data_IF_192391708752
#
_entry.id   IF_192391708752
#
_cell.length_a   1.000
_cell.length_b   1.000
_cell.length_c   1.000
_cell.angle_alpha   90.00
_cell.angle_beta   90.00
_cell.angle_gamma   90.00
#
_symmetry.space_group_name_H-M   'P 1'
#
loop_
_entity.id
_entity.type
_entity.pdbx_description
1 polymer ?
#
# COMPACT_ATOMS: atom_id res chain seq x y z
N UNK A 1 32.40 -16.55 18.48
CA UNK A 1 30.91 -17.52 18.95
C UNK A 1 31.66 -18.79 18.59
N UNK A 2 30.96 -20.01 19.83
CA UNK A 2 31.05 -21.07 19.71
C UNK A 2 30.07 -21.85 18.49
N UNK A 3 30.14 -22.73 17.59
CA UNK A 3 29.48 -23.15 16.88
C UNK A 3 29.55 -25.08 17.08
N UNK A 4 27.84 -25.01 17.41
CA UNK A 4 27.56 -26.17 17.96
C UNK A 4 26.40 -27.01 16.87
N UNK A 5 26.96 -28.20 16.50
CA UNK A 5 26.38 -28.86 15.35
C UNK A 5 25.25 -29.48 15.50
N UNK A 6 23.95 -29.37 15.35
CA UNK A 6 23.11 -30.33 15.75
C UNK A 6 23.56 -31.76 15.55
N UNK A 7 23.91 -32.37 14.60
CA UNK A 7 24.75 -33.63 14.29
C UNK A 7 25.43 -33.86 15.86
N UNK A 8 26.22 -33.25 15.98
CA UNK A 8 26.84 -33.96 17.45
C UNK A 8 25.96 -33.92 18.55
N UNK A 9 24.97 -33.68 18.58
CA UNK A 9 23.70 -34.30 19.74
C UNK A 9 23.06 -35.07 19.21
N UNK A 10 23.06 -35.81 17.90
CA UNK A 10 22.33 -37.30 17.55
C UNK A 10 21.30 -36.32 16.32
N UNK A 11 21.24 -35.61 16.11
CA UNK A 11 20.28 -35.36 14.76
C UNK A 11 20.71 -36.06 13.56
N UNK A 12 19.81 -36.21 13.31
CA UNK A 12 19.99 -36.98 11.75
C UNK A 12 19.85 -36.19 10.08
N UNK A 13 18.69 -35.19 10.80
CA UNK A 13 18.61 -34.56 9.43
C UNK A 13 17.94 -35.46 8.12
N UNK A 14 17.41 -36.67 8.48
CA UNK A 14 16.72 -37.43 7.35
C UNK A 14 15.48 -37.42 6.85
N UNK A 15 14.43 -36.46 7.68
CA UNK A 15 13.09 -35.83 7.34
C UNK A 15 12.28 -37.50 8.14
N UNK A 16 12.72 -38.24 8.67
CA UNK A 16 11.97 -39.06 9.10
C UNK A 16 11.96 -39.72 11.13
N UNK A 17 13.49 -39.77 11.54
CA UNK A 17 13.83 -39.26 13.31
C UNK A 17 13.80 -38.55 13.34
N UNK A 18 12.70 -38.43 14.56
CA UNK A 18 12.85 -36.77 15.25
C UNK A 18 14.19 -36.13 16.34
N UNK A 19 14.22 -35.29 15.63
CA UNK A 19 15.50 -34.83 15.67
C UNK A 19 14.99 -33.61 16.33
N UNK A 20 14.23 -33.40 17.36
CA UNK A 20 13.67 -32.53 18.27
C UNK A 20 14.67 -32.12 18.98
N UNK A 21 14.46 -33.35 20.29
CA UNK A 21 15.35 -33.70 21.31
C UNK A 21 17.04 -32.97 20.92
N UNK A 22 17.34 -33.63 20.23
CA UNK A 22 18.75 -33.43 19.69
C UNK A 22 19.41 -32.17 19.94
N UNK A 23 18.27 -31.35 18.90
CA UNK A 23 18.13 -29.94 18.18
C UNK A 23 17.99 -28.98 19.59
N UNK A 24 17.14 -29.46 20.85
CA UNK A 24 16.63 -28.77 21.99
C UNK A 24 18.29 -28.87 22.90
N UNK A 25 19.23 -30.19 22.54
CA UNK A 25 20.04 -30.12 23.27
C UNK A 25 21.32 -29.57 22.67
N UNK A 26 21.35 -29.32 21.43
CA UNK A 26 22.13 -28.22 21.11
C UNK A 26 22.15 -26.75 21.60
N UNK A 27 20.55 -26.72 21.67
CA UNK A 27 20.56 -25.14 21.81
C UNK A 27 20.86 -25.15 23.30
N UNK A 28 20.67 -25.76 24.40
CA UNK A 28 21.47 -26.29 26.02
C UNK A 28 22.51 -25.78 25.90
N UNK A 29 23.44 -26.69 25.27
CA UNK A 29 24.88 -26.27 25.64
C UNK A 29 25.11 -24.83 25.02
N UNK A 30 24.68 -24.50 23.84
CA UNK A 30 24.63 -22.71 23.40
C UNK A 30 24.18 -22.02 24.89
N UNK A 31 23.34 -22.14 25.47
CA UNK A 31 23.00 -21.35 26.45
C UNK A 31 23.79 -21.61 27.63
N UNK A 32 24.16 -22.43 27.89
CA UNK A 32 25.15 -22.86 29.51
C UNK A 32 26.59 -22.41 28.96
N UNK A 33 26.79 -22.36 27.96
CA UNK A 33 27.92 -21.31 27.21
C UNK A 33 27.79 -19.98 27.45
N UNK A 34 26.56 -19.08 27.17
CA UNK A 34 26.08 -18.07 27.84
C UNK A 34 25.98 -17.41 26.26
N UNK A 35 25.24 -18.27 25.20
CA UNK A 35 25.13 -17.87 23.68
C UNK A 35 26.16 -18.63 22.47
N UNK A 36 25.86 -18.97 21.52
CA UNK A 36 26.77 -19.08 20.63
C UNK A 36 25.72 -19.77 19.28
N UNK A 37 26.59 -20.64 18.36
CA UNK A 37 25.80 -20.55 17.08
C UNK A 37 25.21 -22.13 17.24
N UNK A 38 23.92 -22.61 17.08
CA UNK A 38 23.73 -23.69 16.70
C UNK A 38 23.25 -24.18 15.23
N UNK A 39 24.16 -24.94 14.62
CA UNK A 39 24.27 -24.79 13.45
C UNK A 39 23.55 -26.43 12.77
N UNK A 40 23.01 -26.08 11.92
CA UNK A 40 22.12 -27.10 10.90
C UNK A 40 22.57 -27.49 9.58
N UNK A 41 23.64 -28.17 9.60
CA UNK A 41 23.84 -28.60 7.99
C UNK A 41 22.73 -28.87 7.40
N UNK A 42 23.19 -29.35 5.73
CA UNK A 42 22.03 -29.86 5.34
C UNK A 42 21.32 -30.87 5.51
N UNK A 43 19.82 -30.88 5.22
CA UNK A 43 18.75 -32.08 5.77
C UNK A 43 17.57 -31.57 6.63
N UNK A 44 16.85 -32.47 6.03
CA UNK A 44 15.22 -32.29 6.55
C UNK A 44 15.07 -32.45 7.90
N UNK A 45 15.10 -31.76 8.88
CA UNK A 45 14.76 -32.20 10.69
C UNK A 45 13.82 -32.33 10.92
N UNK A 46 13.26 -33.39 11.15
CA UNK A 46 11.59 -33.55 11.82
C UNK A 46 11.48 -33.17 13.06
N UNK A 47 10.64 -32.73 13.23
CA UNK A 47 10.33 -32.50 14.94
C UNK A 47 8.94 -32.36 15.61
N UNK A 48 9.04 -33.29 16.50
CA UNK A 48 7.46 -33.43 17.26
C UNK A 48 7.49 -32.07 17.73
N UNK A 49 7.79 -31.41 18.34
CA UNK A 49 7.71 -30.45 18.89
C UNK A 49 8.53 -28.82 18.51
N UNK A 50 8.05 -28.16 19.63
CA UNK A 50 8.86 -26.79 18.44
C UNK A 50 10.52 -26.24 19.54
N UNK A 51 11.26 -25.52 18.51
CA UNK A 51 12.39 -24.84 19.12
C UNK A 51 11.92 -23.45 19.75
N UNK A 52 11.91 -23.85 20.78
CA UNK A 52 11.60 -22.33 21.63
C UNK A 52 11.63 -23.02 23.71
N UNK A 53 11.41 -21.85 24.30
CA UNK A 53 11.63 -22.12 25.68
C UNK A 53 10.47 -21.43 26.31
N UNK A 54 9.38 -21.27 25.62
CA UNK A 54 8.72 -20.25 26.28
C UNK A 54 8.48 -18.80 26.14
N UNK A 55 8.33 -18.50 28.14
CA UNK A 55 8.59 -17.14 28.42
C UNK A 55 10.14 -17.30 28.95
N UNK A 56 10.72 -18.22 29.41
CA UNK A 56 12.61 -18.09 29.76
C UNK A 56 13.13 -17.56 28.49
N UNK A 57 12.68 -18.27 27.65
CA UNK A 57 12.71 -17.69 26.10
C UNK A 57 15.06 -18.30 26.01
N UNK A 58 15.19 -17.73 25.02
CA UNK A 58 16.85 -17.71 24.70
C UNK A 58 17.53 -16.22 24.42
N UNK A 59 18.81 -16.11 25.07
CA UNK A 59 19.47 -14.99 24.95
C UNK A 59 20.77 -15.32 24.06
N UNK A 60 21.11 -14.30 23.08
CA UNK A 60 22.69 -14.85 22.61
C UNK A 60 22.92 -15.65 21.89
N UNK A 61 21.38 -16.48 20.73
CA UNK A 61 21.92 -17.25 19.85
C UNK A 61 21.70 -17.03 19.24
N UNK A 62 22.34 -17.81 17.81
CA UNK A 62 22.54 -18.05 16.61
C UNK A 62 22.05 -19.07 15.96
N UNK A 63 20.63 -19.25 15.53
CA UNK A 63 20.13 -20.42 14.93
C UNK A 63 20.47 -20.31 13.19
N UNK A 64 21.36 -20.87 13.28
CA UNK A 64 21.76 -20.68 11.72
C UNK A 64 22.08 -22.47 10.97
N UNK A 65 21.41 -22.12 9.66
CA UNK A 65 21.07 -23.48 8.65
C UNK A 65 22.31 -23.24 8.11
N UNK A 66 22.83 -24.26 6.97
CA UNK A 66 23.26 -24.48 5.40
C UNK A 66 22.41 -23.09 4.62
N UNK A 67 21.67 -23.39 4.30
CA UNK A 67 20.63 -22.52 3.42
C UNK A 67 19.46 -22.70 3.38
N UNK A 68 18.28 -21.60 3.10
CA UNK A 68 16.81 -22.12 3.29
C UNK A 68 16.84 -22.96 1.99
N UNK A 69 17.28 -23.58 1.50
CA UNK A 69 16.91 -24.60 0.55
C UNK A 69 17.86 -25.92 0.75
N UNK A 70 18.77 -26.23 1.81
CA UNK A 70 19.65 -27.00 1.85
C UNK A 70 19.25 -27.82 3.67
N UNK A 71 18.05 -26.83 4.81
CA UNK A 71 18.50 -26.91 5.76
C UNK A 71 16.88 -26.77 6.40
N UNK A 72 16.19 -27.61 6.76
CA UNK A 72 14.30 -27.43 6.84
C UNK A 72 14.47 -28.10 7.94
N UNK A 73 13.63 -26.68 8.83
CA UNK A 73 13.14 -27.71 10.02
C UNK A 73 11.56 -27.81 10.02
N UNK A 74 11.06 -29.40 9.70
CA UNK A 74 9.70 -29.46 9.50
C UNK A 74 9.16 -29.74 10.90
N UNK A 75 8.08 -29.46 11.49
CA UNK A 75 7.18 -29.86 12.14
C UNK A 75 6.71 -31.19 11.58
N UNK A 76 6.30 -32.41 12.90
CA UNK A 76 5.41 -33.23 12.41
C UNK A 76 3.81 -33.23 13.28
N UNK A 77 4.29 -32.78 14.09
CA UNK A 77 2.65 -32.28 14.94
C UNK A 77 2.42 -30.71 14.59
N UNK A 78 1.07 -30.55 15.16
CA UNK A 78 0.17 -29.42 15.23
C UNK A 78 1.14 -28.33 16.20
N UNK A 79 1.86 -27.74 16.05
CA UNK A 79 3.20 -26.77 16.79
C UNK A 79 4.00 -26.12 16.05
N UNK A 80 3.61 -24.50 15.92
CA UNK A 80 4.69 -23.75 15.33
C UNK A 80 5.95 -24.03 15.38
N UNK A 81 6.91 -24.37 14.71
CA UNK A 81 8.53 -24.78 14.09
C UNK A 81 9.36 -24.19 15.04
N UNK A 82 8.92 -22.81 15.12
CA UNK A 82 9.95 -21.98 15.92
C UNK A 82 9.11 -20.62 17.10
N UNK A 83 9.43 -21.04 18.40
CA UNK A 83 8.83 -20.10 19.21
C UNK A 83 9.55 -19.65 20.37
N UNK A 84 8.59 -18.96 21.21
CA UNK A 84 8.93 -18.43 22.92
C UNK A 84 9.80 -17.13 22.40
N UNK A 85 10.20 -16.81 23.54
CA UNK A 85 11.35 -15.42 23.70
C UNK A 85 12.48 -15.87 22.85
N UNK A 86 13.36 -14.81 22.78
CA UNK A 86 14.47 -14.23 21.85
C UNK A 86 14.96 -13.23 21.47
N UNK A 87 15.67 -12.92 22.45
CA UNK A 87 16.80 -11.46 22.95
C UNK A 87 18.03 -11.39 22.55
N UNK A 88 18.25 -10.62 21.35
CA UNK A 88 19.72 -10.32 21.33
C UNK A 88 20.00 -11.81 20.51
N UNK A 89 19.19 -12.30 19.79
CA UNK A 89 19.33 -13.79 19.19
C UNK A 89 19.25 -13.43 17.79
N UNK A 90 19.66 -14.28 17.07
CA UNK A 90 19.44 -14.47 14.91
C UNK A 90 18.80 -15.60 14.74
N UNK A 91 18.25 -15.55 13.80
CA UNK A 91 17.48 -16.89 12.68
C UNK A 91 17.81 -16.70 11.82
N UNK A 92 19.03 -17.60 11.05
CA UNK A 92 19.08 -17.28 9.58
C UNK A 92 19.31 -18.13 8.61
N UNK A 93 19.03 -17.86 7.09
CA UNK A 93 19.30 -19.24 6.82
C UNK A 93 18.72 -20.74 6.39
N UNK A 94 17.61 -20.75 7.27
CA UNK A 94 16.81 -21.90 7.37
C UNK A 94 15.49 -21.83 6.55
N UNK A 95 14.97 -23.15 6.44
CA UNK A 95 13.63 -23.26 5.73
C UNK A 95 12.91 -23.29 7.10
N UNK A 96 11.66 -22.83 7.33
CA UNK A 96 10.89 -23.23 8.42
C UNK A 96 9.22 -23.68 7.44
N UNK A 97 8.82 -25.29 8.20
CA UNK A 97 8.01 -25.64 7.18
C UNK A 97 6.95 -26.22 8.19
N UNK A 98 5.87 -25.59 8.43
CA UNK A 98 5.05 -25.98 9.90
C UNK A 98 3.87 -27.06 9.15
N UNK A 99 3.85 -27.89 7.79
CA UNK A 99 3.70 -28.96 7.02
C UNK A 99 2.01 -29.07 7.38
N UNK A 100 1.33 -28.11 7.17
CA UNK A 100 0.04 -27.72 6.82
C UNK A 100 -0.62 -28.71 8.21
N UNK A 101 -0.06 -28.53 9.57
CA UNK A 101 -0.33 -29.02 10.67
C UNK A 101 -1.45 -28.11 11.56
N UNK A 102 -1.40 -26.67 11.36
CA UNK A 102 -2.87 -26.17 11.71
C UNK A 102 -1.84 -24.81 12.99
N UNK A 103 -1.00 -24.17 12.58
CA UNK A 103 -0.14 -23.48 13.32
C UNK A 103 0.90 -22.62 12.79
N UNK A 104 1.09 -21.78 12.79
CA UNK A 104 2.37 -20.80 12.31
C UNK A 104 3.05 -21.25 11.82
N UNK A 105 4.45 -20.43 11.16
CA UNK A 105 5.57 -20.85 11.05
C UNK A 105 6.82 -20.36 12.25
N UNK A 106 6.43 -19.03 12.25
CA UNK A 106 6.73 -18.48 13.29
C UNK A 106 5.76 -17.92 14.27
N UNK A 107 6.42 -18.58 15.80
CA UNK A 107 5.38 -17.53 16.56
C UNK A 107 6.37 -17.10 17.97
N UNK A 108 6.72 -15.88 18.16
CA UNK A 108 7.85 -15.71 18.55
C UNK A 108 7.75 -14.00 19.17
N UNK A 109 8.64 -13.89 20.14
CA UNK A 109 8.79 -13.06 21.18
C UNK A 109 10.07 -12.08 20.76
N UNK A 110 10.19 -11.37 20.33
CA UNK A 110 11.42 -10.27 19.61
C UNK A 110 12.06 -9.64 20.58
N UNK A 111 12.96 -9.54 21.10
CA UNK A 111 13.62 -8.24 21.49
C UNK A 111 15.13 -8.01 20.77
N UNK A 112 15.94 -6.83 20.14
CA UNK A 112 16.78 -6.59 19.80
C UNK A 112 17.59 -7.67 18.87
N UNK A 113 16.16 -8.62 18.16
CA UNK A 113 16.69 -10.01 17.60
C UNK A 113 17.11 -9.94 15.88
N UNK A 114 17.20 -10.77 15.33
CA UNK A 114 17.23 -10.83 14.37
C UNK A 114 16.64 -12.36 13.44
N UNK A 115 15.45 -11.99 12.37
CA UNK A 115 14.79 -13.41 11.81
C UNK A 115 15.50 -12.80 10.16
N UNK A 116 16.46 -13.76 9.68
CA UNK A 116 16.88 -13.32 8.19
C UNK A 116 16.78 -14.21 7.67
N UNK A 117 17.03 -14.01 6.24
CA UNK A 117 16.99 -14.97 5.26
C UNK A 117 16.70 -16.75 5.48
N UNK A 118 15.06 -16.48 5.81
CA UNK A 118 14.38 -17.90 6.39
C UNK A 118 13.43 -17.81 5.15
N UNK A 119 13.19 -19.51 4.70
CA UNK A 119 11.79 -19.58 3.72
C UNK A 119 11.18 -19.95 4.74
N UNK A 120 9.81 -19.35 4.48
CA UNK A 120 8.41 -20.14 5.66
C UNK A 120 7.37 -20.93 4.88
N UNK A 121 6.93 -22.03 5.04
CA UNK A 121 5.99 -22.58 4.67
C UNK A 121 5.39 -23.36 5.32
N UNK A 122 4.39 -24.13 4.86
CA UNK A 122 3.29 -24.73 5.16
C UNK A 122 2.51 -24.39 6.45
N UNK A 123 2.45 -22.83 6.56
CA UNK A 123 1.71 -22.13 7.74
C UNK A 123 0.29 -22.32 7.40
N UNK A 124 -0.52 -21.95 8.85
CA UNK A 124 -1.81 -21.51 8.64
C UNK A 124 -1.77 -20.46 9.77
N UNK A 125 -2.94 -19.43 9.82
CA UNK A 125 -3.51 -18.38 10.46
C UNK A 125 -2.07 -17.50 10.72
N UNK A 126 -0.42 -17.17 10.54
CA UNK A 126 0.34 -16.65 10.41
C UNK A 126 1.59 -17.02 9.74
N UNK A 127 1.76 -16.41 8.75
CA UNK A 127 3.58 -16.50 8.62
C UNK A 127 3.97 -16.54 9.67
N UNK A 128 4.20 -15.22 10.10
CA UNK A 128 5.10 -14.97 11.38
C UNK A 128 3.92 -14.62 12.54
N UNK A 129 3.74 -14.62 13.20
CA UNK A 129 3.54 -13.98 14.63
C UNK A 129 4.41 -13.48 15.22
N UNK A 130 4.31 -12.01 15.71
CA UNK A 130 5.67 -11.77 16.07
C UNK A 130 5.23 -10.32 17.13
N UNK A 131 5.65 -11.03 18.72
CA UNK A 131 5.54 -9.84 19.62
C UNK A 131 3.92 -9.92 20.12
N UNK A 132 3.79 -11.27 20.34
CA UNK A 132 1.92 -11.14 20.73
C UNK A 132 1.62 -10.77 22.46
N UNK A 133 2.67 -10.87 22.47
CA UNK A 133 2.11 -10.72 23.97
C UNK A 133 3.20 -9.76 25.23
N UNK A 134 4.55 -9.62 24.36
CA UNK A 134 5.98 -9.30 25.41
C UNK A 134 6.53 -8.07 24.00
N UNK A 135 6.82 -7.11 24.98
CA UNK A 135 7.63 -5.59 24.78
C UNK A 135 8.68 -6.34 23.32
N UNK A 136 9.18 -5.41 22.83
CA UNK A 136 10.29 -6.21 21.45
C UNK A 136 10.34 -5.15 20.90
N UNK A 137 11.91 -4.38 20.70
CA UNK A 137 12.43 -3.23 20.35
C UNK A 137 13.51 -4.06 19.93
N UNK A 138 13.44 -3.43 18.15
CA UNK A 138 15.27 -3.07 17.61
C UNK A 138 15.61 -4.35 17.27
N UNK A 139 14.21 -5.09 16.67
CA UNK A 139 13.92 -6.23 15.91
C UNK A 139 13.82 -6.18 14.39
N UNK A 140 14.85 -6.95 13.26
CA UNK A 140 14.67 -6.81 12.39
C UNK A 140 14.37 -7.95 11.57
N UNK A 141 13.33 -8.11 11.12
CA UNK A 141 12.63 -9.07 9.79
C UNK A 141 13.57 -9.00 8.47
N UNK A 142 14.34 -9.48 7.76
CA UNK A 142 14.97 -9.34 7.07
C UNK A 142 14.94 -10.18 5.78
N UNK A 143 14.77 -9.77 4.69
CA UNK A 143 15.11 -10.82 3.39
C UNK A 143 14.41 -12.16 3.17
N UNK A 144 13.48 -12.32 4.42
CA UNK A 144 13.12 -13.65 4.20
C UNK A 144 11.99 -13.91 3.45
N UNK A 145 11.48 -14.95 2.80
CA UNK A 145 9.93 -15.48 1.70
C UNK A 145 9.46 -16.26 2.60
N UNK A 146 8.13 -15.77 2.64
CA UNK A 146 6.65 -16.79 3.05
C UNK A 146 5.96 -16.76 2.26
N UNK A 147 5.91 -17.86 1.96
CA UNK A 147 4.85 -19.01 1.02
C UNK A 147 3.42 -18.11 1.19
N UNK A 148 2.66 -18.10 0.34
CA UNK A 148 0.96 -17.80 0.32
C UNK A 148 0.79 -18.91 0.72
N UNK A 149 0.48 -18.89 2.11
CA UNK A 149 -1.25 -19.57 2.56
C UNK A 149 -2.05 -19.42 3.35
N UNK A 150 -2.72 -19.43 4.57
CA UNK A 150 -4.01 -19.00 4.53
C UNK A 150 -4.07 -18.13 6.18
N UNK A 151 -4.12 -16.97 5.93
CA UNK A 151 -3.76 -16.25 7.06
C UNK A 151 -3.37 -15.18 6.58
N UNK A 152 -2.21 -14.43 7.85
CA UNK A 152 -1.81 -13.20 7.85
C UNK A 152 -0.27 -14.05 7.33
N UNK A 153 0.64 -13.05 6.48
CA UNK A 153 2.16 -12.87 6.40
C UNK A 153 2.67 -12.61 7.62
N UNK A 154 3.01 -11.72 8.24
CA UNK A 154 3.21 -11.03 9.25
C UNK A 154 2.42 -10.47 10.01
N UNK A 155 1.95 -10.77 11.22
CA UNK A 155 1.21 -10.04 12.62
C UNK A 155 1.97 -9.70 13.46
N UNK A 156 1.73 -8.35 13.85
CA UNK A 156 2.30 -7.45 14.93
C UNK A 156 1.08 -7.16 15.68
N UNK A 157 1.34 -7.12 17.42
CA UNK A 157 0.53 -5.94 17.61
C UNK A 157 1.57 -5.12 18.25
N UNK A 158 1.09 -3.94 19.38
CA UNK A 158 1.58 -2.56 20.13
C UNK A 158 3.08 -3.26 20.94
N UNK A 159 3.13 -4.25 20.81
CA UNK A 159 4.28 -4.78 21.68
C UNK A 159 5.82 -4.59 20.61
N UNK A 160 5.48 -4.92 19.21
CA UNK A 160 6.89 -4.76 18.73
C UNK A 160 6.80 -3.14 18.40
N UNK A 161 7.74 -2.65 18.44
CA UNK A 161 8.22 -0.92 18.03
C UNK A 161 9.63 -0.67 18.01
N UNK A 162 9.95 0.30 17.59
CA UNK A 162 11.40 0.55 16.68
C UNK A 162 12.00 -0.52 16.15
N UNK A 163 11.18 -0.96 15.13
CA UNK A 163 11.66 -1.63 14.42
C UNK A 163 11.75 -2.32 12.92
N UNK A 164 12.43 -3.20 12.28
CA UNK A 164 12.32 -3.28 10.56
C UNK A 164 11.69 -4.71 10.47
N UNK A 165 10.68 -4.57 9.15
CA UNK A 165 10.29 -5.27 8.58
C UNK A 165 10.44 -4.60 6.84
N UNK A 166 12.04 -5.33 6.39
CA UNK A 166 12.73 -4.98 5.81
C UNK A 166 13.03 -6.29 4.29
N UNK A 167 12.89 -5.62 3.01
CA UNK A 167 13.60 -7.04 2.26
C UNK A 167 12.62 -8.33 1.81
N UNK A 168 11.47 -8.29 2.85
CA UNK A 168 10.91 -9.91 2.74
C UNK A 168 10.30 -9.64 0.94
N UNK A 169 9.84 -11.52 0.89
CA UNK A 169 9.14 -11.54 -0.01
C UNK A 169 7.96 -12.28 0.78
N UNK A 170 6.61 -12.10 0.86
CA UNK A 170 5.01 -11.96 1.34
C UNK A 170 4.00 -12.31 0.35
N UNK A 171 3.66 -13.54 0.64
CA UNK A 171 2.36 -14.17 0.43
C UNK A 171 1.47 -14.55 1.92
N UNK A 172 0.00 -14.25 1.22
CA UNK A 172 -0.60 -14.87 2.25
C UNK A 172 -2.64 -14.35 1.71
N UNK A 173 -3.31 -15.06 2.25
CA UNK A 173 -4.49 -14.94 1.98
C UNK A 173 -5.69 -13.79 2.73
N UNK A 174 -4.93 -13.74 3.83
CA UNK A 174 -5.34 -12.30 4.81
C UNK A 174 -4.40 -10.85 4.54
N UNK A 175 -4.16 -10.16 4.99
CA UNK A 175 -2.97 -9.18 4.37
C UNK A 175 -1.49 -9.93 5.02
N UNK A 176 -0.61 -9.07 3.95
CA UNK A 176 0.68 -9.62 3.10
C UNK A 176 1.40 -9.34 4.82
N UNK A 177 1.12 -7.66 5.37
CA UNK A 177 1.19 -7.55 6.98
C UNK A 177 0.15 -6.66 7.44
N UNK A 178 -0.29 -7.43 8.99
CA UNK A 178 -1.32 -6.49 9.45
C UNK A 178 -0.31 -6.08 10.99
N UNK A 179 -0.08 -4.48 10.89
CA UNK A 179 0.97 -4.28 12.12
C UNK A 179 -0.28 -3.92 12.58
N UNK A 180 -0.08 -3.41 13.98
CA UNK A 180 -0.49 -2.76 15.04
C UNK A 180 0.89 -2.18 15.91
N UNK A 181 1.54 -1.18 16.06
CA UNK A 181 2.86 -1.23 16.44
C UNK A 181 2.97 0.40 15.91
N UNK A 182 4.47 0.95 16.90
CA UNK A 182 5.11 2.18 16.79
C UNK A 182 6.12 2.69 17.11
N UNK A 183 7.36 3.10 17.23
CA UNK A 183 7.71 3.30 15.94
C UNK A 183 7.73 1.60 14.72
N UNK A 184 7.83 1.67 13.37
CA UNK A 184 8.41 1.01 12.60
C UNK A 184 8.42 1.56 11.48
N UNK A 185 9.31 0.48 10.79
CA UNK A 185 9.71 0.82 9.52
C UNK A 185 9.76 -0.33 8.13
N UNK A 186 8.61 -0.52 7.62
CA UNK A 186 8.49 -1.06 6.67
C UNK A 186 8.83 -0.56 5.32
N UNK A 187 9.93 -1.28 4.70
CA UNK A 187 10.83 -0.82 3.68
C UNK A 187 11.19 -1.82 2.66
N UNK A 188 11.38 -1.44 1.45
CA UNK A 188 11.70 -2.49 0.25
C UNK A 188 11.13 -3.95 0.54
N UNK A 189 9.82 -4.11 0.58
CA UNK A 189 9.16 -5.69 0.89
C UNK A 189 8.09 -5.43 -0.47
N UNK A 190 8.81 -6.95 -1.25
CA UNK A 190 7.91 -7.54 -1.90
C UNK A 190 6.25 -8.01 -1.46
N UNK A 191 5.42 -7.45 -1.42
CA UNK A 191 4.10 -7.99 -0.74
C UNK A 191 3.28 -8.52 -2.15
N UNK A 192 3.11 -9.49 -2.32
CA UNK A 192 2.59 -10.03 -3.58
C UNK A 192 1.40 -11.15 -3.06
N UNK A 193 0.99 -11.83 -4.45
CA UNK A 193 -0.21 -13.16 -3.95
C UNK A 193 -1.29 -12.18 -4.44
N UNK A 194 -2.69 -12.55 -3.76
CA UNK A 194 -3.65 -12.37 -3.92
C UNK A 194 -3.90 -12.55 -2.55
N UNK A 195 -3.62 -11.02 -1.54
CA UNK A 195 -4.29 -11.18 -0.31
C UNK A 195 -4.90 -10.01 -0.12
N UNK A 196 -6.02 -10.00 0.49
CA UNK A 196 -6.63 -9.10 1.36
C UNK A 196 -6.22 -8.10 0.84
N UNK A 197 -5.82 -7.23 1.89
CA UNK A 197 -4.33 -5.96 2.07
C UNK A 197 -2.94 -6.28 1.99
N UNK A 198 -1.88 -5.18 0.76
CA UNK A 198 -0.78 -5.38 1.44
C UNK A 198 -0.54 -5.37 2.97
N UNK A 199 -1.01 -4.36 3.16
CA UNK A 199 -0.89 -3.32 4.02
C UNK A 199 -1.50 -2.93 5.06
N UNK A 200 -2.22 -3.93 6.45
CA UNK A 200 -3.30 -3.43 7.02
C UNK A 200 -2.53 -2.68 8.56
N UNK A 201 -2.86 -1.28 8.59
CA UNK A 201 -2.98 -0.25 9.84
C UNK A 201 -4.00 -0.51 10.94
N UNK A 202 -3.74 -0.99 12.16
CA UNK A 202 -4.68 -1.16 13.15
C UNK A 202 -4.67 -0.13 14.14
N UNK A 203 -4.25 0.37 13.88
CA UNK A 203 -3.70 1.81 15.23
C UNK A 203 -2.74 2.40 15.51
N UNK A 204 -1.72 2.75 14.75
CA UNK A 204 -0.20 3.06 14.63
C UNK A 204 0.50 4.24 14.76
N UNK A 205 1.21 4.40 15.19
CA UNK A 205 1.77 5.13 15.80
C UNK A 205 3.55 5.50 14.73
N UNK A 206 4.05 6.44 14.21
CA UNK A 206 5.26 6.48 13.91
C UNK A 206 5.42 6.06 12.68
N UNK A 207 5.00 5.54 11.94
CA UNK A 207 5.47 4.36 10.34
C UNK A 207 5.77 5.30 9.56
N UNK A 208 7.21 4.12 9.01
CA UNK A 208 7.54 4.55 7.40
C UNK A 208 7.13 3.19 6.27
N UNK A 209 6.75 3.66 5.79
CA UNK A 209 6.28 2.59 4.85
C UNK A 209 6.73 3.27 3.11
N UNK A 210 8.07 2.66 2.77
CA UNK A 210 9.02 3.47 1.57
C UNK A 210 9.19 1.93 0.79
N UNK A 211 9.47 2.08 -0.28
CA UNK A 211 9.67 1.15 -1.07
C UNK A 211 9.34 -0.06 -1.87
N UNK A 212 8.32 -0.23 -1.21
CA UNK A 212 7.61 -1.62 -0.99
C UNK A 212 7.04 -1.77 -2.55
N UNK A 213 6.62 -2.89 -2.98
CA UNK A 213 6.12 -3.32 -4.30
C UNK A 213 4.55 -4.05 -3.58
N UNK A 214 3.55 -3.25 -3.40
CA UNK A 214 1.95 -4.25 -3.42
C UNK A 214 1.56 -4.45 -4.49
N UNK A 215 1.32 -5.78 -4.64
CA UNK A 215 0.72 -6.15 -5.61
C UNK A 215 -0.38 -7.01 -5.28
N UNK A 216 -1.95 -7.24 -5.68
CA UNK A 216 -2.61 -8.20 -6.06
C UNK A 216 -3.35 -7.99 -4.94
N UNK A 217 -3.50 -7.36 -4.38
CA UNK A 217 -4.77 -6.87 -3.51
C UNK A 217 -5.91 -7.14 -3.39
N UNK A 218 -7.08 -8.05 -2.62
CA UNK A 218 -8.12 -7.82 -3.19
C UNK A 218 -9.14 -6.76 -2.81
N UNK A 219 -8.56 -5.81 -1.52
CA UNK A 219 -9.25 -4.63 -1.60
C UNK A 219 -8.38 -3.63 -1.60
N UNK A 220 -7.79 -3.25 -0.37
CA UNK A 220 -6.89 -1.70 -0.58
C UNK A 220 -5.44 -2.30 -0.32
N UNK A 221 -4.38 -1.45 -1.43
CA UNK A 221 -3.24 -2.38 -1.10
C UNK A 221 -2.74 -1.77 0.11
N UNK A 222 -2.92 -0.49 0.41
CA UNK A 222 -2.37 -0.23 2.13
C UNK A 222 -3.50 0.83 2.94
N UNK A 223 -4.03 -0.09 3.60
CA UNK A 223 -5.05 0.55 4.88
C UNK A 223 -4.52 1.03 6.41
N UNK A 224 -4.82 2.17 6.42
CA UNK A 224 -5.65 2.57 8.24
C UNK A 224 -6.62 2.55 8.67
N UNK A 225 -6.28 2.15 9.34
CA UNK A 225 -8.19 2.15 10.22
C UNK A 225 -7.85 2.48 11.71
N UNK A 226 -7.91 3.74 11.67
CA UNK A 226 -8.47 4.73 13.64
C UNK A 226 -8.95 3.54 14.89
N UNK A 227 -8.53 3.24 15.77
CA UNK A 227 -9.20 3.06 16.42
C UNK A 227 -10.85 3.09 16.75
N UNK A 228 -11.71 2.52 17.16
CA UNK A 228 -13.02 3.66 17.24
C UNK A 228 -13.05 3.87 19.20
N UNK A 229 -11.86 3.11 19.80
CA UNK A 229 -12.09 4.09 21.14
C UNK A 229 -10.98 5.42 21.20
N UNK A 230 -10.78 5.82 20.15
CA UNK A 230 -10.08 6.88 20.17
C UNK A 230 -10.66 8.06 19.67
N UNK A 231 -10.55 9.20 20.73
CA UNK A 231 -10.91 10.45 20.20
C UNK A 231 -10.20 11.38 19.00
N UNK A 232 -9.35 10.77 18.95
CA UNK A 232 -8.02 11.41 18.18
C UNK A 232 -7.03 11.17 17.82
N UNK A 233 -6.45 10.66 16.94
CA UNK A 233 -5.41 9.77 16.82
C UNK A 233 -4.17 10.55 16.01
N UNK A 234 -3.09 10.80 16.67
CA UNK A 234 -1.42 12.05 15.89
C UNK A 234 -0.76 11.25 15.38
N UNK A 235 -0.95 10.65 14.20
CA UNK A 235 -0.38 9.64 13.37
C UNK A 235 0.90 10.58 12.75
N UNK A 236 2.55 9.59 12.92
CA UNK A 236 3.82 10.20 12.14
C UNK A 236 3.51 9.13 10.72
N UNK A 237 2.50 8.79 9.80
CA UNK A 237 3.38 8.02 8.86
C UNK A 237 3.26 8.72 7.42
N UNK A 238 4.51 8.44 6.95
CA UNK A 238 4.96 8.18 5.76
C UNK A 238 4.91 6.74 4.87
N UNK A 239 3.87 7.32 3.83
CA UNK A 239 3.93 6.74 2.71
C UNK A 239 4.23 6.91 1.72
N UNK A 240 5.48 6.31 1.64
CA UNK A 240 6.37 7.21 0.61
C UNK A 240 7.69 6.16 -0.78
N UNK A 241 6.86 5.98 -1.63
CA UNK A 241 7.73 5.68 -3.46
C UNK A 241 7.42 4.36 -3.07
N UNK A 242 6.35 3.70 -3.35
CA UNK A 242 5.56 2.67 -3.33
C UNK A 242 5.23 2.47 -4.28
N UNK A 243 5.14 1.45 -5.18
CA UNK A 243 4.70 0.43 -6.75
C UNK A 243 3.46 -0.43 -5.76
N UNK A 244 2.36 0.32 -6.18
CA UNK A 244 1.10 -0.10 -6.02
C UNK A 244 0.47 -0.38 -7.18
N UNK A 245 0.29 -1.69 -7.33
CA UNK A 245 -0.60 -2.67 -8.42
C UNK A 245 -1.14 -3.68 -8.72
N UNK A 246 -1.96 -3.33 -9.36
CA UNK A 246 -2.80 -4.81 -9.90
C UNK A 246 -3.88 -5.28 -8.64
N UNK A 247 -4.47 -4.58 -7.81
CA UNK A 247 -5.13 -4.64 -6.96
C UNK A 247 -6.66 -4.24 -7.10
N UNK A 248 -7.54 -3.81 -5.78
CA UNK A 248 -8.82 -3.82 -6.19
C UNK A 248 -9.44 -5.65 -6.70
N UNK A 249 -9.26 -6.63 -6.51
CA UNK A 249 -9.55 -7.53 -7.25
C UNK A 249 -10.74 -8.55 -6.48
N UNK A 250 -10.83 -8.38 -5.38
CA UNK A 250 -12.02 -8.91 -4.70
C UNK A 250 -13.44 -7.85 -5.09
N UNK A 251 -13.37 -7.02 -4.88
CA UNK A 251 -14.37 -5.87 -6.13
C UNK A 251 -13.95 -4.69 -6.85
N UNK A 252 -13.47 -5.13 -8.09
CA UNK A 252 -13.11 -3.99 -8.95
C UNK A 252 -14.48 -2.98 -8.56
N UNK A 253 -13.07 -1.58 -8.35
CA UNK A 253 -13.67 -0.05 -8.52
C UNK A 253 -14.56 0.04 -6.94
N UNK A 254 -14.40 -0.76 -6.06
CA UNK A 254 -15.19 -0.77 -4.52
C UNK A 254 -14.26 0.24 -3.50
N UNK A 255 -12.85 -0.22 -3.53
CA UNK A 255 -11.57 0.15 -2.43
C UNK A 255 -10.70 0.98 -3.13
N UNK A 256 -10.60 2.07 -1.99
CA UNK A 256 -9.44 2.66 -2.93
C UNK A 256 -8.09 1.94 -2.49
N UNK A 257 -6.91 2.78 -3.25
CA UNK A 257 -5.40 1.85 -3.05
C UNK A 257 -4.86 2.10 -2.22
N UNK A 258 -5.31 2.78 -1.84
CA UNK A 258 -5.09 3.68 0.02
C UNK A 258 -5.99 4.13 0.64
N UNK A 259 -6.23 3.69 1.91
CA UNK A 259 -7.40 4.08 2.65
C UNK A 259 -6.92 4.67 3.77
N UNK A 260 -7.51 5.70 4.34
CA UNK A 260 -6.73 6.62 5.38
C UNK A 260 -8.41 6.36 6.12
N UNK A 261 -8.66 6.00 7.65
CA UNK A 261 -10.29 6.10 7.85
C UNK A 261 -10.02 6.71 9.41
N UNK A 262 -10.64 7.62 9.58
CA UNK A 262 -11.05 7.68 10.73
C UNK A 262 -12.04 7.37 11.33
N UNK A 263 -12.33 7.70 12.90
CA UNK A 263 -13.43 6.99 12.98
C UNK A 263 -14.78 7.62 12.75
N UNK A 264 -14.46 9.17 12.55
CA UNK A 264 -16.00 10.00 11.70
C UNK A 264 -15.40 11.47 11.69
N UNK A 265 -16.58 12.56 11.65
CA UNK A 265 -15.76 13.54 10.94
C UNK A 265 -15.88 14.15 13.27
N UNK A 266 -16.13 13.83 13.24
CA UNK A 266 -15.81 14.19 15.28
C UNK A 266 -14.49 13.78 15.85
N UNK A 267 -13.89 12.42 15.31
CA UNK A 267 -12.81 11.61 16.03
C UNK A 267 -11.65 11.46 14.99
N UNK A 268 -11.06 12.08 14.61
CA UNK A 268 -10.14 12.27 13.36
C UNK A 268 -8.70 11.84 13.73
N UNK A 269 -8.35 11.21 12.82
CA UNK A 269 -6.84 10.88 12.38
C UNK A 269 -5.90 11.96 11.68
N UNK A 270 -4.62 11.98 11.99
CA UNK A 270 -4.01 13.27 11.49
C UNK A 270 -2.20 12.64 11.10
N UNK A 271 -1.62 13.48 9.98
CA UNK A 271 -0.14 13.56 10.31
C UNK A 271 -0.02 12.44 9.16
N UNK A 272 -0.35 12.57 8.18
CA UNK A 272 -0.29 11.58 6.97
C UNK A 272 1.07 12.14 6.14
N UNK A 273 1.82 11.96 5.39
CA UNK A 273 2.79 11.84 4.41
C UNK A 273 2.41 11.00 3.03
N UNK A 274 1.96 11.21 2.02
CA UNK A 274 1.41 10.48 0.41
C UNK A 274 2.37 10.86 -0.57
N UNK A 275 3.37 10.26 -0.53
CA UNK A 275 4.48 10.99 -1.69
C UNK A 275 5.24 10.05 -2.40
N UNK A 276 5.05 10.76 -3.67
CA UNK A 276 6.00 9.61 -4.65
C UNK A 276 5.66 8.15 -5.15
N UNK A 277 4.70 7.96 -4.90
CA UNK A 277 3.88 6.39 -4.66
C UNK A 277 3.67 6.34 -6.39
N UNK A 278 3.42 5.06 -6.79
CA UNK A 278 3.27 4.97 -8.40
C UNK A 278 2.13 4.12 -7.99
N UNK A 279 1.04 3.99 -8.46
CA UNK A 279 -0.68 3.27 -8.68
C UNK A 279 -0.62 2.96 -10.07
N UNK A 280 -1.02 2.11 -10.20
CA UNK A 280 -1.11 1.21 -11.14
C UNK A 280 -2.01 -0.09 -11.76
N UNK A 281 -2.68 -0.14 -12.29
CA UNK A 281 -3.22 -1.61 -12.57
C UNK A 281 -3.61 -2.02 -14.15
N UNK A 282 -2.94 -3.46 -14.95
CA UNK A 282 -3.09 -3.34 -16.16
C UNK A 282 -3.83 -5.31 -16.20
N UNK A 283 -4.13 -5.42 -14.84
CA UNK A 283 -4.59 -7.13 -15.10
C UNK A 283 -6.35 -6.87 -15.44
N UNK A 284 -6.87 -7.85 -15.86
CA UNK A 284 -8.17 -8.15 -16.00
C UNK A 284 -8.39 -7.57 -14.62
N UNK A 285 -10.00 -7.26 -14.00
CA UNK A 285 -10.28 -7.37 -12.85
C UNK A 285 -9.36 -6.55 -11.56
N UNK A 286 -8.89 -6.14 -12.09
CA UNK A 286 -8.00 -5.22 -10.96
C UNK A 286 -8.70 -3.57 -11.38
N UNK A 287 -8.79 -2.76 -10.14
CA UNK A 287 -9.07 -1.74 -10.42
C UNK A 287 -9.84 -1.00 -8.91
N UNK A 288 -9.10 0.08 -8.22
CA UNK A 288 -9.57 1.27 -7.44
C UNK A 288 -10.76 2.19 -7.26
N UNK A 289 -11.46 2.57 -6.53
CA UNK A 289 -12.38 3.42 -6.65
C UNK A 289 -11.57 4.99 -6.66
N UNK A 290 -10.67 5.10 -5.74
CA UNK A 290 -9.97 6.04 -5.22
C UNK A 290 -8.26 5.49 -5.69
N UNK A 291 -7.38 6.18 -5.88
CA UNK A 291 -5.67 6.13 -4.91
C UNK A 291 -5.47 6.41 -4.06
N UNK A 292 -6.04 7.57 -3.43
CA UNK A 292 -6.01 8.04 -1.92
C UNK A 292 -7.42 8.29 -1.35
N UNK A 293 -7.81 7.94 -0.43
CA UNK A 293 -9.24 8.29 0.14
C UNK A 293 -8.89 8.24 1.66
N UNK A 294 -9.13 9.64 1.86
CA UNK A 294 -8.49 10.16 3.44
C UNK A 294 -9.94 11.02 4.16
N UNK A 295 -10.74 10.44 3.99
CA UNK A 295 -12.07 11.16 4.98
C UNK A 295 -11.65 11.38 6.31
N UNK A 296 -11.77 12.85 6.47
CA UNK A 296 -12.01 13.39 8.13
C UNK A 296 -10.17 13.08 8.66
N UNK A 297 -9.50 13.83 7.98
CA UNK A 297 -8.21 13.65 8.19
C UNK A 297 -7.33 14.78 7.99
N UNK A 298 -6.82 15.12 9.07
CA UNK A 298 -6.46 16.11 9.17
C UNK A 298 -4.77 16.49 9.11
N UNK A 299 -3.80 17.45 9.03
CA UNK A 299 -2.34 17.40 8.69
C UNK A 299 -1.95 16.31 7.52
N UNK A 300 -2.66 16.11 6.44
CA UNK A 300 -2.30 15.57 5.56
C UNK A 300 -1.45 15.92 4.43
N UNK A 301 -0.26 15.33 3.61
CA UNK A 301 0.52 15.73 2.21
C UNK A 301 0.23 14.52 1.47
N UNK A 302 -0.69 14.93 0.24
CA UNK A 302 -0.90 13.92 -1.20
C UNK A 302 -0.15 14.53 -1.85
N UNK A 303 1.38 14.13 -2.23
CA UNK A 303 1.82 14.94 -3.54
C UNK A 303 2.79 14.09 -4.33
N UNK A 304 3.26 14.61 -5.18
CA UNK A 304 4.04 14.06 -6.31
C UNK A 304 3.97 12.38 -6.53
N UNK A 305 2.79 12.28 -6.59
CA UNK A 305 2.48 10.68 -6.78
C UNK A 305 1.65 10.39 -8.12
N UNK A 306 2.46 9.16 -8.84
CA UNK A 306 1.80 9.16 -10.27
C UNK A 306 0.81 8.10 -10.40
N UNK A 307 -0.22 7.91 -11.39
CA UNK A 307 -1.34 7.27 -11.06
C UNK A 307 -1.88 6.74 -12.14
N UNK A 308 -1.35 5.64 -12.82
CA UNK A 308 -1.74 5.44 -14.35
C UNK A 308 -3.40 5.72 -14.75
N UNK A 309 -3.71 6.05 -16.21
CA UNK A 309 -5.33 6.25 -16.23
C UNK A 309 -6.42 4.78 -15.54
N UNK A 310 -6.03 3.94 -15.19
CA UNK A 310 -6.27 2.65 -14.44
C UNK A 310 -6.43 2.51 -13.49
N UNK A 311 -5.56 3.28 -12.80
CA UNK A 311 -5.33 3.25 -11.34
C UNK A 311 -6.15 3.72 -10.27
N UNK A 312 -7.47 4.12 -10.75
CA UNK A 312 -8.89 4.55 -10.13
C UNK A 312 -9.42 4.51 -11.10
N UNK A 313 -10.78 4.75 -10.61
CA UNK A 313 -11.88 4.69 -11.23
C UNK A 313 -13.24 5.85 -11.02
N UNK A 314 -12.96 6.57 -9.78
CA UNK A 314 -14.26 7.41 -9.37
C UNK A 314 -13.38 8.62 -9.67
N UNK A 315 -12.35 9.11 -8.58
CA UNK A 315 -11.36 10.33 -8.64
C UNK A 315 -10.16 9.47 -8.17
N UNK A 316 -9.28 10.23 -8.63
CA UNK A 316 -7.50 9.83 -7.99
C UNK A 316 -7.37 10.18 -6.45
N UNK A 317 -7.99 11.75 -5.81
CA UNK A 317 -8.55 11.75 -4.15
C UNK A 317 -9.81 12.06 -3.81
N UNK A 318 -9.57 11.11 -3.31
CA UNK A 318 -10.93 11.92 -2.01
C UNK A 318 -10.26 11.93 -1.00
N UNK A 319 -10.26 14.05 -0.41
CA UNK A 319 -9.60 13.66 1.01
C UNK A 319 -10.55 15.36 1.46
N UNK A 320 -10.77 14.91 2.72
CA UNK A 320 -11.50 16.26 3.62
C UNK A 320 -10.77 16.41 5.08
N UNK A 321 -10.50 17.18 5.65
CA UNK A 321 -9.76 17.89 6.69
C UNK A 321 -9.37 19.59 6.90
N UNK A 322 -8.61 19.33 8.18
CA UNK A 322 -7.59 20.43 8.74
C UNK A 322 -6.25 20.24 7.72
N UNK A 323 -6.03 21.77 7.08
CA UNK A 323 -4.62 21.19 6.60
C UNK A 323 -4.37 20.27 6.06
N UNK A 324 -5.28 20.12 4.59
CA UNK A 324 -5.50 18.90 3.63
C UNK A 324 -4.14 19.59 1.96
N UNK A 325 -2.96 18.88 2.25
CA UNK A 325 -2.32 19.98 0.88
C UNK A 325 -2.41 18.20 -0.11
N UNK A 326 -3.02 18.85 -1.51
CA UNK A 326 -2.55 17.49 -2.72
C UNK A 326 -1.79 18.86 -3.73
N UNK A 327 -0.73 18.26 -4.07
CA UNK A 327 -0.33 19.10 -4.89
C UNK A 327 0.92 18.35 -6.08
N UNK A 328 1.10 18.42 -7.05
CA UNK A 328 2.27 17.93 -8.10
C UNK A 328 1.99 16.31 -8.53
N UNK A 329 1.14 15.80 -8.04
CA UNK A 329 -0.15 14.44 -8.59
C UNK A 329 0.19 14.41 -9.87
N UNK A 330 0.14 13.61 -10.87
CA UNK A 330 -0.46 13.14 -12.33
C UNK A 330 -1.51 12.52 -12.17
N UNK A 331 -2.47 13.55 -12.80
CA UNK A 331 -4.18 13.50 -12.68
C UNK A 331 -4.79 12.61 -13.27
N UNK A 332 -3.86 11.04 -13.78
CA UNK A 332 -4.30 10.26 -14.60
C UNK A 332 -5.22 10.44 -16.01
N UNK A 333 -4.81 11.85 -16.98
CA UNK A 333 -5.89 12.25 -16.95
C UNK A 333 -6.80 11.52 -18.59
N UNK A 334 -7.46 11.19 -18.01
CA UNK A 334 -8.76 10.41 -18.69
C UNK A 334 -9.08 10.97 -20.28
N UNK A 335 -9.18 12.22 -20.42
CA UNK A 335 -8.77 13.34 -21.54
C UNK A 335 -7.18 13.66 -21.35
N UNK A 336 -6.27 13.71 -21.77
CA UNK A 336 -5.69 14.88 -21.99
C UNK A 336 -6.29 15.81 -22.45
N UNK A 337 -5.67 17.29 -21.54
CA UNK A 337 -6.33 18.15 -21.93
C UNK A 337 -5.45 19.16 -23.63
N UNK A 338 -6.75 19.14 -24.10
CA UNK A 338 -6.10 18.66 -25.61
C UNK A 338 -6.10 20.73 -25.87
N UNK A 339 -5.36 21.59 -26.30
CA UNK A 339 -5.53 23.27 -26.63
C UNK A 339 -5.81 22.69 -28.13
N UNK A 340 -7.45 23.50 -28.61
CA UNK A 340 -7.24 24.16 -29.78
C UNK A 340 -7.13 25.12 -30.60
N UNK A 341 -6.49 25.39 -31.15
CA UNK A 341 -6.64 27.27 -31.49
C UNK A 341 -7.04 27.04 -33.40
N UNK A 342 -8.33 27.74 -33.22
CA UNK A 342 -8.95 28.25 -34.24
C UNK A 342 -9.03 29.07 -34.92
N UNK A 343 -9.02 30.15 -36.11
CA UNK A 343 -9.18 31.47 -36.58
C UNK A 343 -10.62 30.97 -37.66
N UNK A 344 -11.62 31.68 -37.17
CA UNK A 344 -12.99 31.61 -37.71
C UNK A 344 -13.08 32.65 -39.32
N UNK A 345 -12.94 32.43 -40.51
CA UNK A 345 -13.75 33.74 -41.49
C UNK A 345 -14.75 33.54 -41.89
N UNK A 346 -15.95 32.37 -40.85
CA UNK A 346 -16.90 32.67 -41.43
C UNK A 346 -17.73 32.49 -40.13
N UNK A 347 -19.45 32.12 -39.83
CA UNK A 347 -20.17 31.70 -38.59
C UNK A 347 -20.35 30.41 -38.17
N UNK A 348 -19.55 30.00 -37.18
CA UNK A 348 -19.47 28.33 -36.92
C UNK A 348 -20.09 28.18 -35.37
N UNK A 349 -20.64 27.01 -35.16
CA UNK A 349 -20.34 26.33 -34.15
C UNK A 349 -19.53 25.71 -33.62
N UNK A 350 -19.24 25.98 -32.29
CA UNK A 350 -17.98 25.76 -32.03
C UNK A 350 -18.17 24.28 -31.64
N UNK A 351 -16.78 23.16 -31.93
CA UNK A 351 -16.71 22.05 -31.65
C UNK A 351 -16.49 21.69 -30.30
N UNK A 352 -16.94 20.16 -29.87
CA UNK A 352 -17.14 20.30 -28.53
C UNK A 352 -16.86 18.79 -27.91
N UNK A 353 -15.42 18.66 -28.37
CA UNK A 353 -14.76 17.32 -28.00
C UNK A 353 -14.39 17.22 -26.24
N UNK A 354 -15.04 16.35 -25.45
CA UNK A 354 -14.82 16.86 -23.92
C UNK A 354 -13.64 16.98 -24.08
N UNK A 355 -13.11 17.81 -22.57
CA UNK A 355 -11.80 18.05 -22.01
C UNK A 355 -10.76 19.14 -22.93
N UNK A 356 -11.30 19.91 -23.79
CA UNK A 356 -10.36 20.24 -25.18
C UNK A 356 -10.58 21.82 -24.35
N UNK A 357 -10.08 22.74 -24.30
CA UNK A 357 -9.75 23.71 -24.21
C UNK A 357 -9.40 24.73 -25.70
N UNK A 358 -10.40 25.36 -26.24
CA UNK A 358 -10.86 26.05 -27.46
C UNK A 358 -10.46 27.53 -27.00
N UNK A 359 -9.53 28.02 -28.52
CA UNK A 359 -9.33 29.42 -28.38
C UNK A 359 -9.55 30.01 -29.92
N UNK A 360 -10.55 30.50 -30.08
CA UNK A 360 -11.37 30.50 -31.22
C UNK A 360 -10.45 32.25 -31.33
N UNK A 361 -9.89 32.54 -32.51
CA UNK A 361 -10.17 33.87 -33.22
C UNK A 361 -10.79 34.19 -34.19
N UNK A 362 -12.04 34.86 -33.86
CA UNK A 362 -12.99 35.22 -35.04
C UNK A 362 -12.35 36.27 -36.25
N UNK A 363 -12.15 36.39 -37.25
CA UNK A 363 -11.88 37.18 -38.34
C UNK A 363 -12.57 37.19 -39.30
N UNK A 364 -12.53 38.27 -40.48
CA UNK A 364 -13.62 39.05 -41.20
C UNK A 364 -14.20 37.83 -41.79
N UNK A 365 -15.55 38.49 -42.11
CA UNK A 365 -16.32 37.03 -42.61
C UNK A 365 -17.31 36.73 -41.58
N UNK A 366 -16.89 36.90 -40.32
CA UNK A 366 -17.77 36.30 -38.76
C UNK A 366 -18.95 37.37 -38.56
N UNK A 367 -20.24 37.35 -38.23
CA UNK A 367 -20.96 38.33 -37.72
C UNK A 367 -21.79 37.41 -36.48
N UNK A 368 -21.50 36.08 -36.39
CA UNK A 368 -22.41 35.19 -35.07
C UNK A 368 -21.68 33.86 -35.29
N UNK A 369 -21.38 33.37 -34.04
CA UNK A 369 -21.18 31.90 -33.67
C UNK A 369 -21.40 31.64 -32.68
N UNK A 370 -21.45 29.89 -32.33
CA UNK A 370 -22.73 28.97 -31.66
C UNK A 370 -21.77 29.03 -31.21
N UNK A 371 -22.28 28.93 -29.08
CA UNK A 371 -21.57 27.87 -28.61
C UNK A 371 -22.65 26.54 -28.62
N UNK A 372 -22.16 25.28 -28.33
CA UNK A 372 -22.40 23.92 -28.49
C UNK A 372 -23.56 23.70 -27.01
N UNK A 373 -24.33 22.48 -27.04
CA UNK A 373 -25.27 22.48 -25.42
C UNK A 373 -24.45 22.63 -24.44
N UNK A 374 -24.42 23.47 -23.66
CA UNK A 374 -24.28 23.08 -21.96
C UNK A 374 -24.02 22.15 -21.78
N UNK A 375 -25.32 21.24 -21.44
CA UNK A 375 -25.42 19.84 -21.47
C UNK A 375 -24.03 19.11 -21.35
N UNK A 376 -23.56 18.23 -20.46
CA UNK A 376 -22.38 17.68 -20.09
C UNK A 376 -21.30 18.28 -20.99
N UNK A 377 -21.45 19.37 -21.46
CA UNK A 377 -19.68 20.14 -21.85
C UNK A 377 -18.96 20.15 -20.81
N UNK A 378 -17.77 19.51 -21.09
CA UNK A 378 -16.31 20.04 -20.16
C UNK A 378 -15.54 20.55 -20.49
N UNK A 379 -15.60 21.30 -21.83
CA UNK A 379 -14.60 22.10 -22.37
C UNK A 379 -14.86 23.67 -21.95
N UNK A 380 -13.63 24.07 -22.43
CA UNK A 380 -13.47 25.62 -22.25
C UNK A 380 -13.43 26.43 -23.05
N UNK A 381 -13.83 27.52 -23.43
CA UNK A 381 -13.68 28.15 -24.56
C UNK A 381 -13.17 29.39 -24.53
N UNK A 382 -12.21 30.29 -24.94
CA UNK A 382 -11.75 31.71 -25.16
C UNK A 382 -12.16 31.94 -26.87
N UNK A 383 -13.08 33.43 -26.74
CA UNK A 383 -13.18 33.87 -27.83
C UNK A 383 -12.48 34.84 -27.60
N UNK A 384 -11.93 35.24 -29.02
CA UNK A 384 -11.45 36.52 -29.26
C UNK A 384 -11.77 37.20 -30.84
N UNK A 385 -12.61 38.27 -30.28
CA UNK A 385 -13.10 38.92 -31.30
C UNK A 385 -11.95 39.85 -32.45
N UNK A 386 -11.38 39.72 -33.45
CA UNK A 386 -11.22 40.46 -34.46
C UNK A 386 -11.90 41.08 -35.54
N UNK A 387 -12.71 40.66 -35.59
CA UNK A 387 -13.29 40.94 -37.19
C UNK A 387 -13.44 42.40 -37.49
N UNK A 388 -13.41 43.60 -36.60
CA UNK A 388 -13.80 44.86 -36.56
C UNK A 388 -15.03 45.34 -36.52
N UNK A 389 -16.54 44.31 -36.24
CA UNK A 389 -17.39 44.74 -35.78
C UNK A 389 -17.65 43.83 -34.59
N UNK A 390 -19.33 44.22 -33.85
CA UNK A 390 -19.44 43.29 -32.97
C UNK A 390 -19.87 41.79 -33.34
N UNK A 391 -19.70 41.02 -32.98
CA UNK A 391 -20.52 39.41 -33.24
C UNK A 391 -21.11 38.50 -31.72
N UNK A 392 -21.81 38.45 -32.49
CA UNK A 392 -23.29 37.63 -31.47
C UNK A 392 -22.45 36.30 -31.20
N UNK A 393 -22.80 36.16 -29.91
CA UNK A 393 -22.30 34.54 -29.72
C UNK A 393 -23.57 34.24 -28.93
N UNK A 394 -24.38 32.75 -29.58
CA UNK A 394 -25.57 32.20 -29.97
C UNK A 394 -24.94 31.48 -28.57
N UNK A 395 -25.82 30.71 -27.95
CA UNK A 395 -26.30 29.21 -27.15
C UNK A 395 -27.37 28.54 -27.73
N UNK A 396 -27.47 27.49 -27.59
CA UNK A 396 -28.75 26.30 -27.56
C UNK A 396 -29.95 26.75 -26.96
N UNK A 397 -31.17 26.88 -27.91
CA UNK A 397 -32.59 27.05 -27.34
C UNK A 397 -32.91 26.50 -25.66
N UNK A 398 -33.11 27.47 -25.17
CA UNK A 398 -33.39 27.47 -23.64
C UNK A 398 -32.38 27.48 -22.41
N UNK A 399 -31.04 28.12 -23.50
CA UNK A 399 -29.80 28.75 -22.79
C UNK A 399 -29.74 29.66 -22.73
N UNK A 400 -28.44 29.80 -21.77
CA UNK A 400 -28.18 31.51 -21.76
C UNK A 400 -26.47 31.66 -21.73
N UNK A 401 -26.01 32.51 -21.92
CA UNK A 401 -24.56 33.10 -21.51
C UNK A 401 -24.96 34.28 -20.21
N UNK A 402 -24.90 34.69 -18.86
CA UNK A 402 -25.13 35.19 -18.49
C UNK A 402 -26.42 35.73 -17.82
N UNK A 403 -27.26 34.72 -18.07
CA UNK A 403 -28.42 35.24 -18.45
C UNK A 403 -29.43 35.67 -19.97
N UNK A 404 -28.42 35.59 -20.54
CA UNK A 404 -28.71 36.43 -22.18
C UNK A 404 -29.10 35.49 -23.00
N UNK A 405 -29.80 34.98 -24.12
CA UNK A 405 -29.97 34.13 -24.67
C UNK A 405 -28.79 34.55 -26.15
N UNK A 406 -28.59 35.40 -26.05
CA UNK A 406 -27.05 36.31 -27.22
C UNK A 406 -26.39 37.03 -26.42
N UNK A 407 -25.02 36.94 -26.34
CA UNK A 407 -23.85 38.00 -26.22
C UNK A 407 -23.20 38.56 -26.75
N UNK A 408 -23.27 39.91 -27.16
CA UNK A 408 -22.54 41.12 -28.15
C UNK A 408 -20.97 40.53 -27.27
N UNK A 409 -20.39 40.03 -28.24
CA UNK A 409 -18.96 40.34 -28.00
C UNK A 409 -18.48 41.88 -28.99
N UNK A 410 -17.75 43.01 -28.26
CA UNK A 410 -17.29 44.08 -29.01
C UNK A 410 -16.01 43.66 -29.85
N UNK A 411 -16.10 44.60 -30.98
CA UNK A 411 -14.79 44.52 -31.76
C UNK A 411 -13.41 44.85 -30.65
N UNK A 412 -13.06 43.66 -30.86
CA UNK A 412 -11.32 43.79 -30.28
C UNK A 412 -11.41 42.61 -28.91
N UNK A 413 -12.61 42.75 -28.49
CA UNK A 413 -12.90 42.49 -27.20
C UNK A 413 -12.63 40.89 -26.96
N UNK A 414 -12.14 39.75 -25.61
CA UNK A 414 -12.09 38.62 -25.85
C UNK A 414 -13.32 38.38 -24.50
N UNK A 415 -13.57 36.87 -24.69
CA UNK A 415 -14.30 36.31 -23.30
C UNK A 415 -13.68 35.19 -23.29
N UNK A 416 -14.24 34.62 -22.03
CA UNK A 416 -13.89 33.27 -21.73
C UNK A 416 -14.85 32.78 -20.72
N UNK A 417 -15.58 31.09 -22.14
CA UNK A 417 -16.85 30.98 -21.30
C UNK A 417 -16.78 29.56 -20.62
N UNK A 418 -17.52 28.86 -19.46
CA UNK A 418 -17.70 27.52 -19.32
C UNK A 418 -19.02 27.33 -19.15
N UNK A 419 -19.28 26.34 -18.73
CA UNK A 419 -20.61 25.63 -19.08
C UNK A 419 -21.08 25.11 -17.39
N UNK A 420 -21.84 25.29 -16.90
CA UNK A 420 -22.21 24.52 -15.40
C UNK A 420 -22.96 23.34 -15.66
N UNK A 421 -23.46 22.84 -16.95
CA UNK A 421 -24.42 21.56 -17.19
C UNK A 421 -25.94 22.13 -17.70
N UNK A 422 -25.85 23.33 -17.81
CA UNK A 422 -27.40 23.94 -18.01
C UNK A 422 -27.24 25.11 -18.83
N UNK A 423 -26.17 26.24 -18.66
CA UNK A 423 -26.05 27.61 -19.07
C UNK A 423 -24.88 27.50 -19.33
N UNK A 424 -24.32 28.83 -19.76
CA UNK A 424 -22.98 29.28 -20.01
C UNK A 424 -22.55 30.42 -18.93
N UNK A 425 -20.90 30.70 -18.53
CA UNK A 425 -21.07 32.02 -17.92
C UNK A 425 -19.56 32.49 -18.23
N UNK A 426 -19.30 33.58 -17.84
CA UNK A 426 -18.09 34.17 -18.15
C UNK A 426 -17.35 34.14 -17.12
N UNK A 427 -15.80 34.05 -16.96
CA UNK A 427 -15.08 34.05 -16.29
C UNK A 427 -13.57 35.04 -15.92
#
# INVERSE_FOLDING_TARGET
MAVIDVTAHGATGDGATDDHAAVMAALREAVDRGGGTVFFPAGDYALSGSIGDGADGFARICLLGAGERAARLRVTTNVAPVTGRWTECRIENLRVDADFHGAPAFDVELDKSYVKHCWLSGWTEFGMRVNATTDGLLNWIDDNFIEQCNGYGIYTTYHFYDSWIVNNNIGSTGPNLSIEAGPVRIIANHLNGAPQNNIELRGNKQLTIIGNICEGARHEAIVFTMPPWLESDHEQVAIVGNNITNGGKGATNAFPAIGIYSVDADHRTMGFNVTGNFIANTDDGAGWSYAVDAQYVDNIAICGNQWDNNGYSVAPVRAEGRNVGVAGNTSGNRTVPRRSVVTLTGDHLFDAVPGTDYVYVLGAGVATVTLPTAVDNTCRYTVKNTTGITVTLRVAAGQSVEGAADFALAAGAAVEVVSDGSNWWTV
#
